data_IF_142347776182
#
_entry.id   IF_142347776182
#
_cell.length_a   1.000
_cell.length_b   1.000
_cell.length_c   1.000
_cell.angle_alpha   90.00
_cell.angle_beta   90.00
_cell.angle_gamma   90.00
#
_symmetry.space_group_name_H-M   'P 1'
#
loop_
_entity.id
_entity.type
_entity.pdbx_description
1 polymer ?
#
# COMPACT_ATOMS: atom_id res chain seq x y z
N UNK A 1 14.16 19.99 -0.85
CA UNK A 1 13.35 19.12 -1.41
C UNK A 1 11.64 19.12 -1.24
N UNK A 2 10.96 20.02 -1.98
CA UNK A 2 9.46 20.10 -1.76
C UNK A 2 9.03 18.97 -1.94
N UNK A 3 7.86 18.23 -0.61
CA UNK A 3 7.07 16.99 -0.31
C UNK A 3 5.98 17.33 -1.41
N UNK A 4 5.44 18.10 -2.34
CA UNK A 4 4.42 18.83 -3.37
C UNK A 4 4.57 18.79 -4.43
N UNK A 5 6.26 18.38 -4.78
CA UNK A 5 6.50 17.87 -6.46
C UNK A 5 5.89 16.70 -6.67
N UNK A 6 4.87 16.88 -8.06
CA UNK A 6 3.89 15.79 -8.56
C UNK A 6 4.74 14.48 -9.15
N UNK A 7 6.07 14.64 -9.83
CA UNK A 7 7.03 14.02 -10.42
C UNK A 7 7.33 13.29 -9.62
N UNK A 8 7.88 13.63 -8.18
CA UNK A 8 8.82 13.06 -6.90
C UNK A 8 7.83 12.12 -6.61
N UNK A 9 6.30 12.12 -6.58
CA UNK A 9 5.06 11.73 -5.72
C UNK A 9 4.85 10.39 -6.34
N UNK A 10 4.81 10.86 -7.81
CA UNK A 10 4.25 9.85 -9.19
C UNK A 10 5.46 8.69 -9.23
N UNK A 11 6.76 8.70 -9.34
CA UNK A 11 7.97 8.15 -9.23
C UNK A 11 8.04 7.06 -8.04
N UNK A 12 8.08 7.63 -6.70
CA UNK A 12 7.29 6.39 -6.03
C UNK A 12 6.41 6.01 -5.67
N UNK A 13 5.10 6.20 -6.41
CA UNK A 13 4.08 5.39 -6.71
C UNK A 13 4.60 4.30 -7.39
N UNK A 14 5.33 4.39 -8.40
CA UNK A 14 5.46 4.08 -9.70
C UNK A 14 6.48 2.81 -9.11
N UNK A 15 7.71 3.26 -8.48
CA UNK A 15 8.06 2.16 -7.43
C UNK A 15 7.82 1.20 -6.58
N UNK A 16 6.72 1.69 -5.78
CA UNK A 16 5.79 0.99 -4.89
C UNK A 16 5.10 -0.09 -5.57
N UNK A 17 4.40 0.47 -6.44
CA UNK A 17 3.41 -0.51 -7.40
C UNK A 17 4.69 -1.58 -8.34
N UNK A 18 5.71 -1.24 -9.02
CA UNK A 18 6.57 -2.23 -9.36
C UNK A 18 7.13 -3.37 -8.37
N UNK A 19 7.47 -2.78 -6.92
CA UNK A 19 7.84 -3.60 -6.04
C UNK A 19 6.79 -4.64 -5.61
N UNK A 20 5.84 -4.32 -5.01
CA UNK A 20 4.63 -4.76 -5.15
C UNK A 20 4.13 -6.24 -6.46
N UNK A 21 4.47 -5.68 -7.73
CA UNK A 21 4.35 -6.92 -8.68
C UNK A 21 5.22 -7.50 -8.90
N UNK A 22 6.55 -6.85 -8.52
CA UNK A 22 7.47 -8.11 -8.83
C UNK A 22 7.83 -9.27 -7.57
N UNK A 23 7.32 -8.20 -6.46
CA UNK A 23 7.27 -9.66 -4.98
C UNK A 23 8.52 -8.41 -4.22
N UNK A 24 9.34 -8.11 -4.81
CA UNK A 24 10.28 -7.15 -4.39
C UNK A 24 10.06 -6.28 -3.04
N UNK A 25 8.90 -5.91 -2.65
CA UNK A 25 8.00 -5.04 -1.58
C UNK A 25 6.55 -6.28 -0.97
N UNK A 26 6.53 -6.59 0.39
CA UNK A 26 5.53 -7.10 1.04
C UNK A 26 4.58 -6.59 0.67
N UNK A 27 2.66 -6.74 0.99
CA UNK A 27 2.39 -6.36 0.77
C UNK A 27 1.95 -4.92 2.07
N UNK A 28 2.46 -5.41 3.69
CA UNK A 28 2.58 -4.57 4.49
C UNK A 28 3.59 -3.79 4.65
N UNK A 29 4.75 -3.96 3.46
CA UNK A 29 6.12 -2.79 3.15
C UNK A 29 5.06 -1.58 2.49
N UNK A 30 4.48 -2.44 1.44
CA UNK A 30 4.04 -1.41 0.27
C UNK A 30 2.99 -0.48 0.98
N UNK A 31 2.07 -1.17 1.90
CA UNK A 31 1.16 0.03 2.26
C UNK A 31 2.14 0.72 2.94
N UNK A 32 2.67 0.65 4.15
CA UNK A 32 3.26 0.97 5.14
C UNK A 32 4.00 2.51 4.26
N UNK A 33 4.83 2.01 2.77
CA UNK A 33 5.23 2.90 1.98
C UNK A 33 4.26 4.02 1.05
N UNK A 34 3.52 3.83 0.79
CA UNK A 34 1.96 4.46 0.03
C UNK A 34 1.50 5.13 1.29
N UNK A 35 1.21 4.97 2.29
CA UNK A 35 1.21 5.88 4.00
C UNK A 35 2.10 6.54 4.18
N UNK A 36 3.36 6.56 3.96
CA UNK A 36 4.43 7.64 4.68
C UNK A 36 4.95 8.45 3.82
N UNK A 37 5.31 7.73 2.29
CA UNK A 37 5.92 8.13 1.16
C UNK A 37 5.09 9.77 0.20
N UNK A 38 3.65 8.56 0.42
CA UNK A 38 2.71 9.24 -0.50
C UNK A 38 1.74 10.40 -0.06
N UNK A 39 1.06 9.72 1.13
CA UNK A 39 0.45 10.67 1.78
C UNK A 39 1.10 11.28 2.87
N UNK A 40 2.18 11.00 3.47
CA UNK A 40 2.36 11.83 4.72
C UNK A 40 1.08 11.40 5.79
N UNK A 41 0.27 10.66 5.82
CA UNK A 41 -0.40 10.10 7.03
C UNK A 41 0.29 9.35 8.17
N UNK A 42 -0.50 10.26 9.10
CA UNK A 42 -0.33 8.79 10.26
C UNK A 42 -1.01 7.25 10.28
N UNK A 43 -0.80 6.11 10.89
CA UNK A 43 -1.39 5.02 10.74
C UNK A 43 -2.85 5.65 11.56
N UNK A 44 -3.38 6.58 12.20
CA UNK A 44 -4.65 6.50 12.51
C UNK A 44 -5.63 7.25 11.09
N UNK A 45 -4.95 8.88 10.71
CA UNK A 45 -5.61 8.79 9.85
C UNK A 45 -5.53 8.30 8.18
N UNK A 46 -4.58 7.52 7.76
CA UNK A 46 -4.15 6.98 7.04
C UNK A 46 -5.55 5.17 7.36
N UNK A 47 -5.65 4.57 8.44
CA UNK A 47 -6.66 3.79 8.83
C UNK A 47 -8.18 4.41 8.57
N UNK A 48 -8.42 5.77 9.26
CA UNK A 48 -9.90 6.42 8.48
C UNK A 48 -9.87 6.41 7.19
N UNK A 49 -8.61 7.27 6.39
CA UNK A 49 -8.74 7.47 4.84
C UNK A 49 -9.30 6.18 4.20
N UNK A 50 -8.01 4.89 5.00
CA UNK A 50 -8.79 3.38 3.99
C UNK A 50 -10.37 2.55 4.54
N UNK A 51 -10.32 3.37 5.65
CA UNK A 51 -11.86 2.45 6.47
C UNK A 51 -12.05 1.61 6.73
N UNK A 52 -10.39 1.02 7.61
CA UNK A 52 -10.54 -0.14 8.43
C UNK A 52 -9.66 0.67 9.76
N UNK A 53 -10.14 -1.04 10.72
CA UNK A 53 -9.25 -0.25 11.82
C UNK A 53 -8.02 -0.06 12.03
N UNK A 54 -7.55 0.67 12.81
CA UNK A 54 -5.73 0.84 13.03
C UNK A 54 -5.09 -0.32 13.18
N UNK A 55 -5.65 -1.26 14.08
CA UNK A 55 -5.45 -2.22 14.67
C UNK A 55 -5.30 -3.39 13.18
N UNK A 56 -6.35 -3.10 11.96
CA UNK A 56 -6.12 -4.08 10.66
C UNK A 56 -4.83 -3.41 9.78
N UNK A 57 -4.70 -2.23 10.24
CA UNK A 57 -3.77 -1.21 9.27
C UNK A 57 -2.95 -2.01 9.91
N UNK A 58 -2.33 -1.90 11.64
CA UNK A 58 -1.28 -1.99 11.79
C UNK A 58 -0.53 -3.89 11.71
N UNK A 59 -1.59 -4.33 11.59
CA UNK A 59 -0.99 -5.90 11.22
C UNK A 59 -0.49 -6.17 9.61
N UNK A 60 -1.12 -5.63 9.10
CA UNK A 60 -1.33 -5.21 7.41
C UNK A 60 0.39 -4.40 7.40
N UNK A 61 0.46 -4.02 8.13
CA UNK A 61 2.21 -3.28 7.67
C UNK A 61 3.19 -3.79 8.54
N UNK A 62 2.48 -4.76 9.39
CA UNK A 62 3.65 -5.68 9.96
C UNK A 62 3.71 -7.18 9.24
N UNK A 63 3.04 -7.15 7.87
CA UNK A 63 2.69 -9.06 7.42
C UNK A 63 2.58 -9.54 8.14
N UNK A 64 1.36 -9.12 9.13
CA UNK A 64 0.81 -9.95 10.00
C UNK A 64 -0.76 -10.19 9.84
N UNK A 65 -0.64 -11.59 10.20
CA UNK A 65 -2.48 -12.23 9.96
C UNK A 65 -2.65 -11.93 8.46
N UNK A 66 -4.03 -12.15 7.94
CA UNK A 66 -4.11 -12.52 6.51
C UNK A 66 -5.99 -11.89 6.73
N UNK A 67 -5.14 -10.33 6.04
CA UNK A 67 -6.39 -9.07 5.65
C UNK A 67 -7.21 -9.78 4.62
N UNK A 68 -8.45 -9.57 4.67
CA UNK A 68 -9.19 -9.70 3.39
C UNK A 68 -9.20 -9.10 2.26
N UNK A 69 -9.87 -9.72 1.02
CA UNK A 69 -9.80 -8.87 -0.03
C UNK A 69 -10.08 -7.51 -0.29
N UNK A 70 -11.71 -7.60 0.33
CA UNK A 70 -11.76 -6.08 0.68
C UNK A 70 -10.87 -4.91 1.72
N UNK A 71 -10.47 -5.51 2.62
CA UNK A 71 -9.44 -4.78 3.74
C UNK A 71 -8.21 -4.18 2.23
N UNK A 72 -7.99 -5.15 1.59
CA UNK A 72 -6.75 -4.94 0.62
C UNK A 72 -7.15 -3.72 -0.74
N UNK A 73 -8.43 -4.09 -1.34
CA UNK A 73 -9.00 -3.45 -2.14
C UNK A 73 -8.73 -1.99 -1.74
N UNK A 74 -9.93 -1.96 -0.43
CA UNK A 74 -10.34 -0.07 0.18
C UNK A 74 -8.79 0.19 0.53
N UNK A 75 -7.67 0.05 1.03
CA UNK A 75 -6.37 0.26 1.04
C UNK A 75 -5.63 0.94 -0.45
N UNK A 76 -5.80 -0.10 -1.05
CA UNK A 76 -5.27 0.40 -2.65
C UNK A 76 -6.33 1.39 -3.80
N UNK A 77 -7.42 0.98 -3.19
CA UNK A 77 -7.87 1.65 -4.33
C UNK A 77 -7.91 3.49 -4.36
N UNK A 78 -7.75 4.50 -3.12
CA UNK A 78 -7.27 5.62 -3.48
C UNK A 78 -6.01 5.68 -4.13
N UNK A 79 -4.99 5.05 -4.34
CA UNK A 79 -3.64 5.04 -5.44
C UNK A 79 -3.95 4.72 -6.96
N UNK A 80 -5.43 4.17 -7.22
CA UNK A 80 -5.40 3.65 -8.63
C UNK A 80 -4.93 2.08 -8.59
N UNK A 81 -4.87 1.49 -7.25
CA UNK A 81 -4.12 0.14 -7.56
C UNK A 81 -5.29 -1.24 -6.93
N UNK A 82 -5.36 -2.07 -7.22
CA UNK A 82 -6.20 -3.01 -6.84
C UNK A 82 -5.63 -4.69 -7.01
N UNK A 83 -5.96 -5.03 -6.25
CA UNK A 83 -5.76 -6.60 -5.74
C UNK A 83 -6.41 -7.93 -7.67
N UNK A 84 -5.61 -8.59 -8.03
CA UNK A 84 -6.20 -9.63 -9.26
C UNK A 84 -5.65 -10.92 -9.81
N UNK A 85 -5.45 -11.35 -10.02
CA UNK A 85 -5.10 -13.23 -10.75
C UNK A 85 -4.06 -12.77 -11.39
N UNK A 86 -2.93 -12.99 -10.82
CA UNK A 86 -1.43 -12.93 -11.59
C UNK A 86 -1.12 -14.80 -12.27
N UNK A 87 -0.42 -14.96 -13.22
CA UNK A 87 0.29 -16.12 -13.78
C UNK A 87 0.84 -16.44 -12.11
N UNK A 88 0.91 -18.06 -11.44
CA UNK A 88 2.16 -18.42 -10.35
C UNK A 88 3.12 -18.64 -11.57
N UNK A 89 4.19 -17.91 -10.90
CA UNK A 89 5.74 -18.25 -11.31
C UNK A 89 6.19 -19.32 -11.12
N UNK A 90 5.93 -20.74 -11.85
CA UNK A 90 6.73 -21.80 -11.96
C UNK A 90 8.18 -21.90 -11.23
N UNK A 91 8.64 -22.18 -10.48
CA UNK A 91 10.23 -22.47 -10.17
C UNK A 91 10.34 -23.22 -11.30
#
# INVERSE_FOLDING_TARGET
>A
MNLDDPELRQHKLDDIREGLQTGRLSLGTGVRRLRRDITGLTQADFARMARISLRTLRQLEQDEGNPTLATLQAVFRPFGLGMGVVPLKRH
#
